data_IF_961786818134
#
_entry.id   IF_961786818134
#
_cell.length_a   1.000
_cell.length_b   1.000
_cell.length_c   1.000
_cell.angle_alpha   90.00
_cell.angle_beta   90.00
_cell.angle_gamma   90.00
#
_symmetry.space_group_name_H-M   'P 1'
#
loop_
_entity.id
_entity.type
_entity.pdbx_description
1 polymer ?
#
# COMPACT_ATOMS: atom_id res chain seq x y z
N UNK A 1 28.67 25.24 -3.85
CA UNK A 1 28.35 25.70 -2.44
C UNK A 1 29.83 25.66 -1.78
N UNK A 2 30.57 24.67 -1.68
CA UNK A 2 31.62 23.89 -1.06
C UNK A 2 32.92 24.64 -1.67
N UNK A 3 32.79 25.05 -2.88
CA UNK A 3 34.70 25.78 -3.07
C UNK A 3 34.33 27.20 -3.02
N UNK A 4 33.02 27.92 -2.52
CA UNK A 4 33.89 29.30 -1.74
C UNK A 4 34.27 29.39 -0.45
N UNK A 5 34.25 28.08 0.40
CA UNK A 5 34.68 28.20 1.69
C UNK A 5 33.83 28.92 3.05
N UNK A 6 33.08 29.08 2.22
CA UNK A 6 31.75 30.03 2.99
C UNK A 6 29.90 30.06 2.67
N UNK A 7 29.42 29.49 3.45
CA UNK A 7 28.16 28.89 3.33
C UNK A 7 27.46 30.25 3.87
N UNK A 8 26.46 31.10 3.12
CA UNK A 8 25.83 32.38 3.50
C UNK A 8 24.72 31.92 4.49
N UNK A 9 23.85 31.93 5.26
CA UNK A 9 22.52 31.87 5.41
C UNK A 9 21.82 31.84 4.48
N UNK A 10 21.53 32.94 3.65
CA UNK A 10 20.68 32.96 2.23
C UNK A 10 20.44 31.97 0.70
N UNK A 11 21.86 31.34 1.39
CA UNK A 11 22.16 30.09 0.60
C UNK A 11 21.69 28.32 0.70
N UNK A 12 21.83 28.88 2.40
CA UNK A 12 20.63 27.30 3.21
C UNK A 12 19.28 27.80 2.89
N UNK A 13 19.04 28.94 2.63
CA UNK A 13 17.29 29.47 2.60
C UNK A 13 17.03 28.60 0.86
N UNK A 14 17.79 29.07 -0.14
CA UNK A 14 17.77 28.61 -1.15
C UNK A 14 17.51 27.06 -1.34
N UNK A 15 18.69 26.46 -1.17
CA UNK A 15 18.57 24.76 -1.30
C UNK A 15 17.79 24.27 -0.08
N UNK A 16 17.61 24.26 1.08
CA UNK A 16 16.77 23.30 2.18
C UNK A 16 15.34 24.22 1.77
N UNK A 17 14.62 23.58 1.08
CA UNK A 17 13.38 23.07 0.96
C UNK A 17 12.61 22.65 1.51
N UNK A 18 12.65 21.19 1.88
CA UNK A 18 11.96 20.16 2.70
C UNK A 18 12.45 20.07 3.95
N UNK A 19 12.85 21.08 5.14
CA UNK A 19 13.22 20.44 6.51
C UNK A 19 12.50 21.29 7.41
N UNK A 20 12.17 21.13 8.87
CA UNK A 20 11.19 21.85 9.59
C UNK A 20 11.42 22.85 9.38
N UNK A 21 11.04 24.32 10.30
CA UNK A 21 11.96 25.69 10.17
C UNK A 21 12.92 25.48 11.55
N UNK A 22 12.62 24.67 12.62
CA UNK A 22 13.52 24.84 13.60
C UNK A 22 14.75 24.30 13.20
N UNK A 23 14.87 22.83 12.70
CA UNK A 23 16.00 22.32 12.04
C UNK A 23 17.13 23.23 10.70
N UNK A 24 16.10 24.29 10.20
CA UNK A 24 16.58 24.83 9.37
C UNK A 24 16.89 26.23 9.96
N UNK A 25 16.95 26.50 11.17
CA UNK A 25 17.40 27.57 12.26
C UNK A 25 19.01 26.77 13.17
N UNK A 26 18.76 26.05 13.24
CA UNK A 26 20.06 24.98 13.81
C UNK A 26 20.84 25.15 12.24
N UNK A 27 20.85 24.60 11.48
CA UNK A 27 21.22 24.55 10.38
C UNK A 27 22.41 25.75 9.99
N UNK A 28 21.71 26.76 10.17
CA UNK A 28 22.26 28.23 9.98
C UNK A 28 23.25 28.73 10.89
N UNK A 29 22.65 28.17 12.27
CA UNK A 29 23.49 28.62 13.53
C UNK A 29 24.71 27.39 13.16
N UNK A 30 24.86 26.70 12.86
CA UNK A 30 25.89 25.61 12.58
C UNK A 30 26.71 25.78 11.46
N UNK A 31 25.82 26.64 10.88
CA UNK A 31 26.90 27.21 9.48
C UNK A 31 27.77 28.87 9.40
N UNK A 32 27.58 28.85 10.53
CA UNK A 32 27.96 30.28 10.82
C UNK A 32 29.36 30.09 11.09
N UNK A 33 30.09 29.67 10.81
CA UNK A 33 31.73 29.41 10.64
C UNK A 33 32.09 29.35 9.09
N UNK A 34 33.68 29.21 9.23
CA UNK A 34 34.19 29.12 7.61
C UNK A 34 34.27 27.38 8.28
N UNK A 35 34.34 27.21 6.46
CA UNK A 35 34.19 25.40 6.38
C UNK A 35 35.93 25.19 6.61
N UNK A 36 36.52 24.61 7.03
CA UNK A 36 38.05 24.23 6.88
C UNK A 36 38.16 23.25 5.50
N UNK A 37 39.81 23.17 5.30
CA UNK A 37 39.70 22.66 4.00
C UNK A 37 39.69 21.12 4.49
N UNK A 38 39.78 21.03 4.99
CA UNK A 38 39.53 19.33 5.94
C UNK A 38 38.30 18.75 5.67
N UNK A 39 36.97 19.71 6.07
CA UNK A 39 35.70 19.53 6.18
C UNK A 39 35.31 19.65 4.81
N UNK A 40 35.46 20.82 4.20
CA UNK A 40 35.00 20.81 2.29
C UNK A 40 35.96 19.51 1.95
N UNK A 41 36.60 18.80 1.97
CA UNK A 41 37.16 17.64 1.65
C UNK A 41 35.81 16.37 1.77
N UNK A 42 36.32 16.63 3.01
CA UNK A 42 35.27 15.38 3.94
C UNK A 42 33.85 15.08 2.97
N UNK A 43 32.88 16.83 2.98
CA UNK A 43 31.86 16.79 2.48
C UNK A 43 31.95 16.79 0.49
N UNK A 44 33.13 16.86 0.26
CA UNK A 44 32.86 16.43 -1.41
C UNK A 44 33.10 15.08 -1.34
N UNK A 45 33.55 14.61 -0.82
CA UNK A 45 34.00 13.33 -0.61
C UNK A 45 32.62 12.54 -0.93
N UNK A 46 31.37 12.96 0.61
CA UNK A 46 30.72 12.50 0.52
C UNK A 46 29.76 12.29 -0.72
N UNK A 47 29.81 13.99 -1.47
CA UNK A 47 28.81 14.33 -2.27
C UNK A 47 29.09 13.43 -3.57
N UNK A 48 30.36 12.87 -3.76
CA UNK A 48 30.72 12.11 -5.02
C UNK A 48 30.07 10.97 -4.43
N UNK A 49 30.22 10.03 -3.35
CA UNK A 49 29.65 9.40 -3.05
C UNK A 49 27.97 8.88 -3.39
N UNK A 50 27.26 9.95 -2.91
CA UNK A 50 25.66 10.32 -3.39
C UNK A 50 25.61 10.34 -5.15
N UNK A 51 26.39 11.43 -5.82
CA UNK A 51 26.16 11.16 -7.24
C UNK A 51 26.27 9.75 -7.61
N UNK A 52 27.44 9.27 -6.71
CA UNK A 52 27.75 7.44 -7.65
C UNK A 52 26.62 6.56 -7.67
N UNK A 53 25.86 6.93 -5.79
CA UNK A 53 24.90 5.93 -5.64
C UNK A 53 23.92 6.43 -6.44
N UNK A 54 23.68 7.48 -6.55
CA UNK A 54 22.38 8.03 -7.82
C UNK A 54 22.52 7.34 -9.06
N UNK A 55 23.63 7.19 -9.61
CA UNK A 55 24.02 6.81 -10.93
C UNK A 55 23.91 5.21 -10.55
N UNK A 56 24.22 4.46 -9.68
CA UNK A 56 23.77 3.10 -9.50
C UNK A 56 22.47 3.05 -9.69
N UNK A 57 21.63 4.07 -9.10
CA UNK A 57 19.88 3.51 -8.70
C UNK A 57 19.32 3.70 -10.30
N UNK A 58 19.80 4.73 -11.07
CA UNK A 58 19.45 5.30 -12.56
C UNK A 58 19.44 4.27 -13.29
N UNK A 59 20.61 2.95 -12.94
CA UNK A 59 20.78 1.76 -13.66
C UNK A 59 20.39 1.01 -13.12
N UNK A 60 20.13 0.59 -12.07
CA UNK A 60 19.33 -0.11 -11.74
C UNK A 60 17.63 0.16 -12.68
N UNK A 61 16.94 0.71 -12.14
CA UNK A 61 15.96 1.79 -12.37
C UNK A 61 15.48 1.33 -14.03
N UNK A 62 16.45 1.80 -14.88
CA UNK A 62 16.52 1.31 -16.26
C UNK A 62 16.00 -0.13 -16.45
N UNK A 63 17.64 -0.55 -16.17
CA UNK A 63 17.17 -2.31 -16.36
C UNK A 63 16.08 -2.71 -15.66
N UNK A 64 15.79 -2.41 -14.90
CA UNK A 64 14.22 -2.97 -14.09
C UNK A 64 13.11 -2.25 -15.47
N UNK A 65 13.38 -1.15 -15.84
CA UNK A 65 12.28 -0.85 -16.83
C UNK A 65 12.32 -1.85 -18.25
N UNK A 66 13.78 -2.05 -18.72
CA UNK A 66 13.83 -2.31 -19.98
C UNK A 66 13.43 -3.89 -19.55
N UNK A 67 13.23 -4.78 -18.46
CA UNK A 67 12.49 -6.01 -18.47
C UNK A 67 11.06 -5.88 -18.18
N UNK A 68 10.42 -5.06 -17.18
CA UNK A 68 9.43 -4.55 -17.25
C UNK A 68 8.06 -4.11 -18.62
N UNK A 69 8.62 -4.12 -19.27
CA UNK A 69 7.91 -3.90 -20.99
C UNK A 69 7.40 -5.38 -21.46
N UNK A 70 7.48 -6.21 -21.06
CA UNK A 70 7.12 -7.36 -21.55
C UNK A 70 5.70 -7.49 -20.49
N UNK A 71 5.53 -7.34 -19.37
CA UNK A 71 4.62 -7.07 -18.71
C UNK A 71 3.65 -5.67 -18.52
N UNK A 72 3.86 -4.94 -18.95
CA UNK A 72 3.30 -3.23 -18.93
C UNK A 72 1.96 -3.67 -19.15
N UNK A 73 1.20 -4.34 -19.69
CA UNK A 73 -0.38 -4.52 -19.64
C UNK A 73 -0.57 -4.83 -18.09
N UNK A 74 0.29 -5.47 -17.70
CA UNK A 74 -0.32 -6.07 -16.05
C UNK A 74 -0.15 -5.31 -14.94
N UNK A 75 1.42 -4.52 -15.26
CA UNK A 75 1.55 -3.67 -14.30
C UNK A 75 0.65 -2.58 -14.71
N UNK A 76 0.10 -1.83 -15.72
CA UNK A 76 -0.88 -0.97 -15.99
C UNK A 76 -2.63 -1.37 -15.24
N UNK A 77 -2.55 -2.85 -15.07
CA UNK A 77 -4.22 -3.12 -14.91
C UNK A 77 -4.24 -2.83 -13.27
N UNK A 78 -2.68 -3.62 -12.57
CA UNK A 78 -2.18 -3.08 -11.19
C UNK A 78 -2.69 -1.99 -11.02
N UNK A 79 -1.69 -0.78 -11.42
CA UNK A 79 -1.62 0.91 -11.44
C UNK A 79 -2.87 1.12 -11.33
N UNK A 80 -3.69 0.67 -11.53
CA UNK A 80 -5.77 1.13 -11.75
C UNK A 80 -6.13 0.92 -10.06
N UNK A 81 -5.37 0.35 -9.24
CA UNK A 81 -5.61 -0.19 -7.92
C UNK A 81 -4.90 1.45 -7.10
N UNK A 82 -5.93 1.99 -5.91
CA UNK A 82 -5.73 3.24 -5.74
C UNK A 82 -4.63 2.29 -4.76
N UNK A 83 -3.54 3.38 -4.35
CA UNK A 83 -2.73 3.43 -3.60
C UNK A 83 -1.10 1.83 -3.97
N UNK A 84 -1.65 1.26 -5.37
CA UNK A 84 -0.22 1.07 -6.28
C UNK A 84 -0.12 1.69 -7.27
N UNK A 85 1.13 2.43 -7.48
CA UNK A 85 1.95 2.52 -8.34
C UNK A 85 2.69 1.93 -9.37
N UNK A 86 3.29 2.76 -10.77
CA UNK A 86 4.49 1.35 -11.93
C UNK A 86 5.05 0.79 -10.83
N UNK A 87 5.75 1.09 -10.37
CA UNK A 87 7.28 0.89 -9.17
C UNK A 87 6.60 -0.14 -8.68
N UNK A 88 5.47 0.00 -7.93
CA UNK A 88 4.84 -1.26 -6.91
C UNK A 88 4.19 -2.26 -7.39
N UNK A 89 3.44 -2.02 -8.60
CA UNK A 89 3.13 -3.23 -9.72
C UNK A 89 4.21 -3.89 -10.18
N UNK A 90 5.19 -3.30 -10.42
CA UNK A 90 6.26 -4.33 -11.03
C UNK A 90 6.74 -4.58 -10.21
N UNK A 91 7.20 -4.37 -8.76
CA UNK A 91 7.60 -5.36 -7.87
C UNK A 91 6.81 -6.35 -7.64
N UNK A 92 5.23 -6.06 -7.42
CA UNK A 92 4.19 -7.34 -7.35
C UNK A 92 4.66 -7.94 -8.24
N UNK A 93 5.07 -8.10 -9.69
CA UNK A 93 4.34 -8.74 -10.88
C UNK A 93 6.11 -9.45 -10.95
N UNK A 94 6.91 -9.30 -10.34
CA UNK A 94 8.30 -9.63 -10.24
C UNK A 94 7.89 -10.63 -8.65
N UNK A 95 7.58 -10.45 -8.30
CA UNK A 95 7.38 -11.74 -7.09
C UNK A 95 6.34 -12.99 -6.97
N UNK A 96 5.08 -12.20 -7.73
CA UNK A 96 3.88 -13.22 -8.11
C UNK A 96 3.90 -14.22 -9.05
N UNK A 97 4.54 -13.51 -10.01
CA UNK A 97 4.62 -14.07 -11.65
C UNK A 97 2.75 -13.57 -12.37
N UNK A 98 2.91 -13.98 -12.99
CA UNK A 98 1.45 -13.20 -13.64
C UNK A 98 0.51 -14.84 -14.42
N UNK A 99 0.80 -15.87 -14.13
CA UNK A 99 -0.10 -16.61 -14.20
C UNK A 99 -0.46 -17.28 -13.07
N UNK A 100 -1.94 -16.92 -12.61
CA UNK A 100 -2.24 -17.29 -11.71
C UNK A 100 -3.26 -18.61 -11.67
N UNK A 101 -2.85 -19.23 -13.31
CA UNK A 101 -3.43 -20.70 -13.08
C UNK A 101 -2.78 -21.79 -11.88
N UNK A 102 -1.52 -21.31 -11.60
CA UNK A 102 -0.90 -21.88 -10.12
C UNK A 102 -1.29 -21.92 -9.20
N UNK A 103 -2.58 -21.36 -9.19
CA UNK A 103 -3.45 -20.97 -7.31
C UNK A 103 -4.84 -21.34 -8.02
N UNK A 104 -4.81 -22.64 -7.38
CA UNK A 104 -6.07 -23.41 -7.09
C UNK A 104 -7.67 -21.67 -7.28
N UNK A 105 -7.49 -21.15 -6.17
CA UNK A 105 -8.37 -19.90 -5.80
C UNK A 105 -7.48 -18.98 -4.97
N UNK A 106 -7.90 -17.70 -4.92
CA UNK A 106 -7.84 -16.32 -4.44
C UNK A 106 -7.05 -16.70 -2.69
N UNK A 107 -7.60 -17.75 -2.59
CA UNK A 107 -7.43 -18.09 -1.16
C UNK A 107 -6.39 -19.06 -1.06
N UNK A 108 -6.02 -19.60 -1.62
CA UNK A 108 -4.85 -20.56 -1.64
C UNK A 108 -3.48 -19.55 -2.39
N UNK A 109 -3.74 -18.32 -3.09
CA UNK A 109 -2.80 -17.45 -3.42
C UNK A 109 -2.55 -16.59 -2.04
N UNK A 110 -3.77 -15.83 -1.24
CA UNK A 110 -3.60 -15.52 -0.18
C UNK A 110 -2.83 -16.22 1.25
N UNK A 111 -3.10 -17.68 0.52
CA UNK A 111 -2.42 -18.34 2.12
C UNK A 111 -0.74 -18.47 1.78
N UNK A 112 -0.53 -18.98 0.36
CA UNK A 112 1.08 -18.92 -0.19
C UNK A 112 2.20 -17.01 0.35
N UNK A 113 1.05 -16.43 0.22
CA UNK A 113 1.48 -14.95 0.57
C UNK A 113 1.49 -14.70 2.11
N UNK A 114 1.18 -15.58 2.68
CA UNK A 114 0.76 -15.41 4.48
C UNK A 114 0.43 -14.75 4.77
N UNK A 115 -0.77 -13.91 4.07
CA UNK A 115 -1.70 -13.31 4.50
C UNK A 115 -3.36 -13.96 5.21
N UNK A 116 -2.98 -15.29 5.21
CA UNK A 116 -4.20 -16.04 5.54
C UNK A 116 -4.28 -16.29 7.21
N UNK A 117 -5.65 -16.32 7.97
CA UNK A 117 -5.14 -16.63 9.56
C UNK A 117 -4.72 -17.90 9.98
N UNK A 118 -3.82 -18.29 10.47
CA UNK A 118 -2.97 -19.79 10.31
C UNK A 118 -4.26 -20.38 11.41
N UNK A 119 -4.57 -22.20 11.17
CA UNK A 119 -5.06 -22.73 12.62
C UNK A 119 -4.57 -23.34 13.63
N UNK A 120 -3.63 -22.50 13.99
CA UNK A 120 -3.00 -23.27 15.16
C UNK A 120 -4.07 -23.63 16.12
N UNK A 121 -4.23 -24.03 16.54
CA UNK A 121 -4.76 -24.87 17.76
C UNK A 121 -3.86 -25.36 19.05
N UNK A 122 -3.76 -24.82 20.63
CA UNK A 122 -3.49 -25.39 21.43
C UNK A 122 -4.10 -25.50 22.78
N UNK A 123 -4.50 -26.33 23.22
CA UNK A 123 -5.19 -26.83 24.42
C UNK A 123 -6.44 -25.91 24.49
N UNK A 124 -7.60 -26.15 23.16
CA UNK A 124 -8.44 -25.88 22.96
C UNK A 124 -8.94 -24.21 22.57
N UNK A 125 -7.53 -23.48 22.61
CA UNK A 125 -7.37 -22.28 22.34
C UNK A 125 -7.37 -21.81 20.74
N UNK A 126 -7.77 -21.03 19.99
CA UNK A 126 -7.11 -20.85 18.31
C UNK A 126 -6.69 -19.63 18.08
N UNK A 127 -5.39 -19.69 17.72
CA UNK A 127 -4.50 -18.97 17.55
C UNK A 127 -4.93 -17.86 16.78
N UNK A 128 -4.86 -16.34 16.98
CA UNK A 128 -4.70 -15.19 15.70
C UNK A 128 -3.57 -15.29 14.96
N UNK A 129 -3.00 -15.84 14.94
CA UNK A 129 -1.45 -15.43 14.38
C UNK A 129 -1.78 -15.79 12.81
N UNK A 130 -1.28 -15.14 11.30
CA UNK A 130 -1.22 -15.36 10.02
C UNK A 130 0.04 -16.29 10.02
N UNK A 131 -0.40 -17.26 8.95
CA UNK A 131 0.73 -17.99 8.54
C UNK A 131 2.29 -17.46 8.09
N UNK A 132 2.87 -18.44 8.22
CA UNK A 132 4.39 -17.93 7.52
C UNK A 132 3.89 -18.37 6.48
N UNK A 133 4.77 -16.97 5.06
CA UNK A 133 4.64 -17.39 3.98
C UNK A 133 5.49 -16.67 3.46
N UNK A 134 5.58 -16.07 1.79
CA UNK A 134 6.41 -15.11 1.32
C UNK A 134 6.76 -13.94 2.30
N UNK A 135 8.02 -13.22 2.56
CA UNK A 135 7.93 -12.19 3.28
C UNK A 135 8.04 -11.38 2.65
N UNK A 136 8.91 -11.08 0.94
CA UNK A 136 8.82 -10.05 0.68
C UNK A 136 7.40 -9.07 -0.02
N UNK A 137 6.25 -10.51 -0.73
CA UNK A 137 4.72 -9.33 -1.01
C UNK A 137 4.68 -9.50 0.12
N UNK A 138 4.30 -10.03 1.26
CA UNK A 138 3.71 -9.93 2.52
C UNK A 138 3.99 -8.21 2.83
N UNK A 139 5.61 -8.02 3.09
CA UNK A 139 5.69 -6.44 3.78
C UNK A 139 5.56 -5.78 2.68
N UNK A 140 5.34 -6.09 1.28
CA UNK A 140 4.98 -5.09 -0.26
C UNK A 140 3.80 -4.77 0.67
N UNK A 141 2.63 -5.68 -0.20
CA UNK A 141 1.71 -5.31 0.15
C UNK A 141 0.66 -4.86 1.54
N UNK A 142 1.49 -5.17 2.89
CA UNK A 142 1.30 -4.51 3.98
C UNK A 142 1.39 -2.90 3.80
N UNK A 143 2.44 -2.52 3.27
CA UNK A 143 2.81 -0.94 2.83
C UNK A 143 2.01 -0.44 1.85
N UNK A 144 1.43 -1.13 1.28
CA UNK A 144 0.62 -0.94 0.18
C UNK A 144 -0.63 -0.42 0.99
N UNK A 145 -1.27 -1.29 1.61
CA UNK A 145 -2.69 -1.35 2.52
C UNK A 145 -2.34 -0.24 3.15
N UNK A 146 -1.42 0.32 3.87
CA UNK A 146 -0.92 1.61 4.36
C UNK A 146 -1.59 2.88 3.45
N UNK A 147 -0.31 2.87 2.66
CA UNK A 147 -0.64 3.71 1.26
C UNK A 147 -2.29 4.30 1.21
N UNK A 148 -2.84 2.87 0.76
CA UNK A 148 -4.61 3.17 0.24
C UNK A 148 -5.15 3.61 1.89
N UNK A 149 -5.39 3.45 2.66
CA UNK A 149 -5.64 3.77 4.46
C UNK A 149 -5.52 5.49 3.97
N UNK A 150 -4.23 5.85 3.50
CA UNK A 150 -4.28 7.58 3.43
C UNK A 150 -5.18 7.94 2.31
N UNK A 151 -5.08 7.36 1.37
CA UNK A 151 -6.26 7.80 0.12
C UNK A 151 -7.65 7.63 0.48
N UNK A 152 -7.81 8.64 1.45
CA UNK A 152 -9.51 8.89 1.69
C UNK A 152 -10.33 8.83 1.14
N UNK A 153 -11.71 8.42 1.41
CA UNK A 153 -12.79 8.18 0.21
C UNK A 153 -12.87 7.06 -0.87
N UNK A 154 -12.03 6.13 -0.69
CA UNK A 154 -11.94 4.93 -1.33
C UNK A 154 -12.70 3.76 -1.14
N UNK A 155 -13.28 2.70 -1.31
CA UNK A 155 -13.88 1.67 -0.74
C UNK A 155 -12.89 0.86 -0.14
N UNK A 156 -11.79 0.93 -0.63
CA UNK A 156 -10.66 0.03 0.33
C UNK A 156 -10.43 0.75 1.70
N UNK A 157 -10.51 2.00 1.90
CA UNK A 157 -10.33 2.67 2.55
C UNK A 157 -11.24 2.88 3.68
N UNK A 158 -12.21 3.16 3.44
CA UNK A 158 -13.93 2.98 4.63
C UNK A 158 -13.86 1.18 4.69
N UNK A 159 -13.44 0.48 3.89
CA UNK A 159 -13.38 -1.17 4.51
C UNK A 159 -12.72 -1.36 6.20
N UNK A 160 -11.33 -0.16 5.83
CA UNK A 160 -10.36 -0.41 6.90
C UNK A 160 -10.60 0.13 8.26
N UNK A 161 -11.61 1.18 7.38
CA UNK A 161 -11.64 2.05 9.46
C UNK A 161 -12.56 1.61 9.38
N UNK A 162 -14.12 0.72 9.05
CA UNK A 162 -15.18 -0.21 9.35
C UNK A 162 -14.46 -0.85 10.18
N UNK A 163 -13.56 -2.00 10.12
CA UNK A 163 -12.83 -2.64 10.52
C UNK A 163 -12.07 -2.27 11.74
N UNK A 164 -11.36 -1.54 11.50
CA UNK A 164 -10.69 -0.90 12.67
C UNK A 164 -11.16 -0.59 14.10
N UNK A 165 -12.58 0.09 13.66
CA UNK A 165 -13.65 0.69 15.15
C UNK A 165 -13.89 -1.19 15.66
N UNK A 166 -13.94 -1.88 15.39
CA UNK A 166 -14.63 -3.61 15.55
C UNK A 166 -13.12 -4.47 16.23
N UNK A 167 -12.19 -4.46 15.34
CA UNK A 167 -11.19 -5.24 15.97
C UNK A 167 -9.64 -4.37 15.87
N UNK A 168 -9.36 -3.43 15.82
CA UNK A 168 -8.16 -2.92 15.75
C UNK A 168 -7.13 -2.68 14.65
N UNK A 169 -6.52 -2.12 14.50
CA UNK A 169 -5.27 -1.08 13.72
C UNK A 169 -4.91 -2.36 13.09
N UNK A 170 -4.40 -3.33 13.44
CA UNK A 170 -3.11 -4.11 12.99
C UNK A 170 -3.95 -5.29 12.40
N UNK A 171 -5.44 -6.02 13.00
CA UNK A 171 -6.15 -7.06 12.34
C UNK A 171 -6.86 -6.42 11.23
N UNK A 172 -7.14 -4.54 11.17
CA UNK A 172 -7.76 -4.40 10.00
C UNK A 172 -6.70 -4.22 8.93
N UNK A 173 -5.53 -3.84 9.08
CA UNK A 173 -4.91 -3.81 7.90
C UNK A 173 -4.51 -4.88 7.21
N UNK A 174 -4.41 -5.55 7.94
CA UNK A 174 -4.05 -7.15 7.77
C UNK A 174 -5.17 -7.85 6.61
N UNK A 175 -6.30 -7.60 7.31
CA UNK A 175 -7.37 -7.79 6.41
C UNK A 175 -7.61 -6.90 5.33
N UNK A 176 -7.44 -6.01 5.15
CA UNK A 176 -6.99 -4.78 3.93
C UNK A 176 -6.21 -5.55 2.98
N UNK A 177 -5.09 -5.76 3.32
CA UNK A 177 -3.84 -6.50 2.76
C UNK A 177 -4.25 -7.82 1.88
N UNK A 178 -4.97 -8.35 2.87
CA UNK A 178 -5.36 -9.65 2.33
C UNK A 178 -6.30 -9.38 1.07
N UNK A 179 -7.64 -8.39 1.63
CA UNK A 179 -8.37 -7.91 0.64
C UNK A 179 -8.19 -7.58 -0.81
N UNK A 180 -6.94 -6.84 -1.05
CA UNK A 180 -5.94 -5.96 -2.24
C UNK A 180 -5.58 -7.17 -2.95
N UNK A 181 -4.90 -8.34 -1.82
CA UNK A 181 -4.33 -9.54 -2.79
C UNK A 181 -5.35 -10.40 -3.62
N UNK A 182 -6.88 -10.81 -2.99
CA UNK A 182 -7.64 -10.89 -3.63
C UNK A 182 -7.96 -10.06 -5.14
N UNK A 183 -7.99 -9.15 -4.83
CA UNK A 183 -8.09 -7.96 -6.04
C UNK A 183 -7.47 -8.22 -7.34
N UNK A 184 -5.76 -8.31 -6.50
CA UNK A 184 -5.07 -8.09 -7.46
C UNK A 184 -5.25 -9.90 -8.41
N UNK A 185 -5.02 -10.98 -7.73
CA UNK A 185 -5.56 -11.98 -8.13
C UNK A 185 -6.70 -12.23 -9.31
N UNK A 186 -7.76 -11.31 -8.81
CA UNK A 186 -8.74 -11.54 -10.27
C UNK A 186 -9.11 -10.92 -11.16
N UNK A 187 -7.83 -9.65 -11.16
CA UNK A 187 -7.46 -8.51 -12.18
C UNK A 187 -6.64 -9.36 -12.86
N UNK A 188 -5.58 -10.22 -12.45
CA UNK A 188 -4.87 -10.99 -13.27
C UNK A 188 -5.31 -11.80 -13.82
N UNK A 189 -6.31 -12.85 -13.06
CA UNK A 189 -6.63 -13.96 -13.99
C UNK A 189 -8.04 -13.53 -15.23
N UNK A 190 -8.69 -12.42 -14.62
CA UNK A 190 -9.80 -12.01 -15.98
C UNK A 190 -9.36 -10.96 -17.18
N UNK A 191 -8.15 -10.11 -16.53
CA UNK A 191 -7.34 -9.67 -17.08
C UNK A 191 -8.47 -8.26 -17.21
N UNK A 192 -8.63 -7.94 -15.96
CA UNK A 192 -9.81 -6.60 -15.78
C UNK A 192 -9.46 -5.52 -15.26
N UNK A 193 -9.81 -4.52 -15.63
CA UNK A 193 -9.14 -3.25 -15.03
C UNK A 193 -10.26 -3.12 -13.74
N UNK A 194 -9.67 -2.82 -12.33
CA UNK A 194 -9.75 -2.28 -11.58
C UNK A 194 -10.99 -0.79 -11.45
N UNK A 195 -12.01 -1.64 -10.60
CA UNK A 195 -13.64 -0.19 -10.67
C UNK A 195 -13.91 -0.62 -9.60
N UNK A 196 -13.88 0.72 -8.35
CA UNK A 196 -15.18 1.03 -7.53
C UNK A 196 -16.34 0.60 -7.32
N UNK A 197 -16.87 0.64 -8.95
CA UNK A 197 -18.48 0.66 -8.67
C UNK A 197 -18.81 -0.99 -8.66
N UNK A 198 -18.13 -1.67 -9.48
CA UNK A 198 -18.32 -3.34 -9.02
C UNK A 198 -18.69 -3.69 -6.67
N UNK A 199 -17.78 -2.88 -6.36
CA UNK A 199 -17.82 -2.70 -5.24
C UNK A 199 -19.26 -2.60 -4.59
N UNK A 200 -19.39 -1.31 -5.42
CA UNK A 200 -20.96 -0.92 -5.08
C UNK A 200 -21.89 -1.52 -5.09
N UNK A 201 -22.10 -1.57 -6.58
CA UNK A 201 -23.13 -2.83 -7.55
C UNK A 201 -23.24 -4.03 -6.20
N UNK A 202 -21.92 -4.89 -6.20
CA UNK A 202 -22.06 -5.77 -4.72
C UNK A 202 -22.81 -5.68 -3.46
N UNK A 203 -22.05 -4.22 -2.93
CA UNK A 203 -22.85 -3.80 -1.91
C UNK A 203 -24.41 -3.58 -1.15
N UNK A 204 -24.90 -2.66 -2.82
CA UNK A 204 -26.42 -2.54 -2.90
C UNK A 204 -27.07 -3.91 -3.13
N UNK A 205 -26.61 -5.10 -4.14
CA UNK A 205 -27.17 -6.46 -4.04
C UNK A 205 -27.33 -7.02 -2.55
N UNK A 206 -26.16 -6.84 -2.08
CA UNK A 206 -26.18 -7.26 -0.73
C UNK A 206 -27.24 -6.65 0.41
N UNK A 207 -27.36 -5.12 0.56
CA UNK A 207 -28.30 -4.66 1.11
C UNK A 207 -29.84 -5.37 0.80
N UNK A 208 -30.42 -4.85 -0.78
CA UNK A 208 -31.20 -5.52 -1.26
C UNK A 208 -31.79 -7.03 -0.58
N UNK A 209 -30.76 -7.80 -0.84
CA UNK A 209 -31.17 -9.69 -0.28
C UNK A 209 -31.19 -9.36 1.76
N UNK A 210 -30.21 -8.63 2.06
CA UNK A 210 -30.45 -8.62 3.43
C UNK A 210 -32.32 -8.18 3.82
N UNK A 211 -32.24 -6.65 3.31
CA UNK A 211 -34.01 -6.52 3.06
C UNK A 211 -35.08 -7.27 3.13
N UNK A 212 -35.17 -7.88 2.03
CA UNK A 212 -35.82 -9.41 1.74
C UNK A 212 -35.45 -10.48 2.81
N UNK A 213 -34.36 -10.71 2.88
CA UNK A 213 -34.50 -11.98 3.79
C UNK A 213 -35.24 -11.06 5.57
N UNK A 214 -34.90 -9.83 5.88
CA UNK A 214 -35.84 -9.26 7.01
C UNK A 214 -37.11 -9.33 6.61
N UNK A 215 -37.50 -9.31 5.99
CA UNK A 215 -39.05 -9.40 5.63
C UNK A 215 -39.80 -10.70 5.82
N UNK A 216 -38.77 -11.44 4.77
CA UNK A 216 -39.27 -12.99 5.03
C UNK A 216 -39.37 -13.22 6.42
N UNK A 217 -38.13 -12.77 7.27
CA UNK A 217 -38.03 -12.81 8.96
C UNK A 217 -39.16 -12.22 9.74
N UNK A 218 -39.61 -11.02 9.50
CA UNK A 218 -40.55 -10.38 9.85
C UNK A 218 -42.07 -11.05 10.02
N UNK A 219 -42.23 -11.57 8.31
CA UNK A 219 -43.57 -12.31 8.12
C UNK A 219 -43.76 -13.34 8.57
N UNK A 220 -42.55 -14.37 9.20
CA UNK A 220 -42.72 -16.02 10.00
C UNK A 220 -43.35 -15.11 11.65
N UNK A 221 -42.57 -14.32 12.05
CA UNK A 221 -42.64 -14.07 13.56
C UNK A 221 -44.31 -13.25 13.55
N UNK A 222 -45.09 -13.09 12.09
CA UNK A 222 -46.74 -12.67 12.72
C UNK A 222 -46.43 -11.03 12.82
N UNK A 223 -45.48 -10.29 12.28
CA UNK A 223 -45.07 -8.91 11.61
C UNK A 223 -45.37 -8.09 10.22
N UNK A 224 -46.13 -7.13 10.08
CA UNK A 224 -46.02 -6.39 8.76
C UNK A 224 -45.01 -5.47 9.11
N UNK A 225 -44.24 -5.02 8.12
CA UNK A 225 -42.91 -4.11 8.10
C UNK A 225 -43.81 -3.31 7.18
N UNK A 226 -43.70 -1.82 7.71
CA UNK A 226 -44.78 -0.55 7.02
C UNK A 226 -43.91 0.30 7.14
N UNK A 227 -43.69 0.97 5.47
CA UNK A 227 -42.18 2.02 5.04
C UNK A 227 -42.88 3.34 5.90
N UNK A 228 -41.44 3.40 6.78
CA UNK A 228 -41.94 4.75 7.60
C UNK A 228 -41.84 5.81 6.62
N UNK A 229 -41.66 5.83 5.72
CA UNK A 229 -41.23 6.97 4.70
C UNK A 229 -42.27 7.69 3.90
N UNK A 230 -43.45 7.04 4.38
CA UNK A 230 -44.98 8.12 4.01
C UNK A 230 -45.58 8.44 5.04
N UNK A 231 -45.04 8.56 6.72
CA UNK A 231 -45.58 9.15 7.64
C UNK A 231 -45.29 10.59 7.95
#
# INVERSE_FOLDING_TARGET
>A
MITKGTITPADVDNEVKRISPTKKAEIKYSINGKLNAHQQNFIKMQLILLDQLTQHLNTIETSISSFSVKFKNQINLLDTIPGIACTSATAIIAEIGIDMSKFKTAEHFCSWAGLAPGDNKSAGKKSTRITRGNTYIKGLIYEYAWSTVRMRNTYLSNYYWKLKQRRGSKKAIIALARKIMVIIYNILKNNEVFSEEKFQIAKDKQEIFRIKKLISDAKKLGFELVNTKEA
#
